data_IF_451861674177
#
_entry.id   IF_451861674177
#
_cell.length_a   1.000
_cell.length_b   1.000
_cell.length_c   1.000
_cell.angle_alpha   90.00
_cell.angle_beta   90.00
_cell.angle_gamma   90.00
#
_symmetry.space_group_name_H-M   'P 1'
#
loop_
_entity.id
_entity.type
_entity.pdbx_description
1 polymer ?
#
# COMPACT_ATOMS: atom_id res chain seq x y z
N UNK A 1 5.09 -12.93 8.81
CA UNK A 1 4.13 -12.65 7.73
C UNK A 1 2.49 -11.60 8.60
N UNK A 2 2.52 -10.64 7.84
CA UNK A 2 0.93 -10.15 8.11
C UNK A 2 -0.51 -11.08 7.55
N UNK A 3 -1.50 -11.65 8.92
CA UNK A 3 -2.44 -11.91 8.10
C UNK A 3 -3.75 -11.12 8.03
N UNK A 4 -4.17 -10.80 7.42
CA UNK A 4 -5.56 -10.03 6.59
C UNK A 4 -6.70 -10.14 6.39
N UNK A 5 -7.70 -10.50 7.49
CA UNK A 5 -8.70 -10.74 6.70
C UNK A 5 -9.92 -9.98 6.24
N UNK A 6 -10.60 -9.91 5.24
CA UNK A 6 -11.43 -8.60 4.79
C UNK A 6 -12.53 -8.74 5.40
N UNK A 7 -13.04 -7.40 6.00
CA UNK A 7 -14.60 -7.91 6.57
C UNK A 7 -16.07 -7.75 5.18
N UNK A 8 -15.33 -7.53 4.29
CA UNK A 8 -16.57 -7.60 3.20
C UNK A 8 -16.53 -8.75 2.68
N UNK A 9 -15.46 -9.52 2.24
CA UNK A 9 -15.57 -11.27 1.79
C UNK A 9 -15.03 -12.42 2.60
N UNK A 10 -14.43 -12.11 3.58
CA UNK A 10 -13.79 -13.14 4.53
C UNK A 10 -12.95 -13.91 4.19
N UNK A 11 -11.89 -13.24 2.95
CA UNK A 11 -11.20 -13.42 2.05
C UNK A 11 -9.77 -13.61 3.51
N UNK A 12 -8.92 -14.73 3.77
CA UNK A 12 -7.76 -14.18 4.26
C UNK A 12 -6.53 -14.06 3.07
N UNK A 13 -5.31 -12.74 3.19
CA UNK A 13 -4.52 -12.58 2.63
C UNK A 13 -2.95 -12.57 3.65
N UNK A 14 -2.45 -13.71 3.41
CA UNK A 14 -1.15 -13.22 3.65
C UNK A 14 0.34 -12.55 3.28
N UNK A 15 0.87 -11.53 3.96
CA UNK A 15 1.62 -10.80 3.63
C UNK A 15 2.74 -10.71 3.98
N UNK A 16 4.05 -10.77 3.35
CA UNK A 16 5.17 -11.10 3.80
C UNK A 16 5.94 -9.93 4.75
N UNK A 17 6.43 -9.89 5.83
CA UNK A 17 6.90 -8.95 6.13
C UNK A 17 8.44 -9.05 5.63
N UNK A 18 8.86 -8.44 4.89
CA UNK A 18 10.24 -8.16 4.40
C UNK A 18 11.53 -7.44 5.26
N UNK A 19 12.77 -7.81 4.84
CA UNK A 19 13.61 -7.05 6.37
C UNK A 19 13.17 -5.68 6.43
N UNK A 20 13.22 -4.90 5.39
CA UNK A 20 12.96 -3.03 5.84
C UNK A 20 11.60 -3.20 6.35
N UNK A 21 10.62 -3.34 6.22
CA UNK A 21 9.51 -3.44 7.02
C UNK A 21 9.44 -3.89 8.51
N UNK A 22 10.56 -5.13 8.77
CA UNK A 22 10.37 -5.51 10.09
C UNK A 22 11.71 -4.49 10.95
N UNK A 23 12.60 -4.57 10.07
CA UNK A 23 13.40 -2.85 10.73
C UNK A 23 12.28 -2.06 10.95
N UNK A 24 11.85 -1.27 10.46
CA UNK A 24 10.47 -0.17 10.60
C UNK A 24 9.39 -0.29 11.74
N UNK A 25 8.94 -1.53 11.92
CA UNK A 25 8.44 -2.06 12.19
C UNK A 25 8.86 -2.21 14.32
N UNK A 26 9.97 -2.25 14.18
CA UNK A 26 10.64 -2.84 15.43
C UNK A 26 11.39 -1.26 15.98
N UNK A 27 11.74 -0.08 15.03
CA UNK A 27 11.88 1.24 15.66
C UNK A 27 10.22 1.53 15.98
N UNK A 28 9.39 1.27 15.04
CA UNK A 28 8.02 1.98 16.09
C UNK A 28 8.02 1.63 17.30
N UNK A 29 8.20 -0.05 17.56
CA UNK A 29 7.72 -0.67 18.18
C UNK A 29 8.72 -0.11 19.62
N UNK A 30 9.82 0.13 19.48
CA UNK A 30 10.52 1.43 20.43
C UNK A 30 10.34 2.40 20.69
N UNK A 31 9.02 3.31 20.10
CA UNK A 31 8.74 4.15 20.66
C UNK A 31 7.67 4.25 21.18
N UNK A 32 7.13 3.10 21.51
CA UNK A 32 6.45 2.78 21.88
C UNK A 32 6.28 2.35 23.75
N UNK A 33 5.64 3.22 25.03
CA UNK A 33 5.99 2.63 26.46
C UNK A 33 5.47 1.06 26.43
N UNK A 34 4.93 0.89 26.55
CA UNK A 34 4.35 -0.51 26.23
C UNK A 34 3.68 -1.43 25.39
N UNK A 35 3.75 -2.47 25.02
CA UNK A 35 2.87 -3.10 24.11
C UNK A 35 2.77 -4.50 24.77
N UNK A 36 1.12 -4.58 24.45
CA UNK A 36 0.85 -6.02 24.88
C UNK A 36 0.31 -6.59 23.73
N UNK A 37 -0.06 -7.89 23.34
CA UNK A 37 -0.76 -8.88 22.56
C UNK A 37 -1.63 -7.87 21.91
N UNK A 38 -2.47 -7.94 22.89
CA UNK A 38 -3.79 -7.04 22.08
C UNK A 38 -3.90 -5.46 21.74
N UNK A 39 -3.03 -4.80 21.76
CA UNK A 39 -2.89 -3.36 21.11
C UNK A 39 -3.14 -3.59 19.90
N UNK A 40 -3.59 -2.29 19.50
CA UNK A 40 -3.76 -2.03 17.87
C UNK A 40 -2.19 -2.04 17.55
N UNK A 41 -1.85 -1.99 16.33
CA UNK A 41 -0.56 -1.71 15.94
C UNK A 41 -0.69 0.03 15.50
N UNK A 42 -1.66 0.38 15.33
CA UNK A 42 -1.58 1.94 15.34
C UNK A 42 -3.18 2.70 16.05
N UNK A 43 -2.49 2.54 16.82
CA UNK A 43 -3.28 3.05 18.30
C UNK A 43 -3.93 4.85 17.91
N UNK A 44 -5.14 5.17 18.43
CA UNK A 44 -5.39 6.54 18.03
C UNK A 44 -4.91 7.19 19.28
N UNK A 45 -4.28 8.60 19.12
CA UNK A 45 -3.65 9.63 19.81
C UNK A 45 -4.86 10.19 20.68
N UNK A 46 -6.14 9.92 20.44
CA UNK A 46 -7.04 10.72 21.34
C UNK A 46 -8.08 9.81 22.32
N UNK A 47 -8.26 8.20 21.73
CA UNK A 47 -8.44 7.97 22.52
C UNK A 47 -7.70 6.41 23.04
N UNK A 48 -7.53 6.05 24.34
CA UNK A 48 -6.92 4.86 24.72
C UNK A 48 -7.37 4.04 24.30
N UNK A 49 -7.19 2.34 23.64
CA UNK A 49 -7.80 1.10 23.45
C UNK A 49 -8.87 1.18 22.06
N UNK A 50 -8.27 2.32 21.08
CA UNK A 50 -9.25 2.12 19.66
C UNK A 50 -8.24 2.71 18.72
N UNK A 51 -8.38 1.83 17.71
CA UNK A 51 -7.61 2.14 16.36
C UNK A 51 -7.61 3.44 15.36
N UNK A 52 -6.59 3.51 15.24
CA UNK A 52 -6.30 4.81 14.18
C UNK A 52 -7.33 5.15 13.27
N UNK A 53 -8.57 5.90 13.19
CA UNK A 53 -9.29 6.12 12.01
C UNK A 53 -8.79 6.25 10.62
N UNK A 54 -10.22 5.91 9.59
CA UNK A 54 -9.47 6.13 8.24
C UNK A 54 -9.12 8.09 8.31
N UNK A 55 -9.84 8.83 8.24
CA UNK A 55 -9.38 10.43 8.84
C UNK A 55 -8.35 10.75 9.30
N UNK A 56 -7.88 10.06 10.58
CA UNK A 56 -6.73 10.22 11.12
C UNK A 56 -5.50 9.79 10.07
N UNK A 57 -5.72 8.59 9.71
CA UNK A 57 -4.63 8.01 8.71
C UNK A 57 -4.20 8.47 7.52
N UNK A 58 -5.53 9.20 7.07
CA UNK A 58 -5.19 10.24 5.76
C UNK A 58 -4.83 11.66 6.10
N UNK A 59 -4.65 11.96 7.62
CA UNK A 59 -4.14 13.40 7.38
C UNK A 59 -2.89 13.13 7.79
N UNK A 60 -2.70 11.90 8.55
CA UNK A 60 -1.21 11.51 8.43
C UNK A 60 -0.03 11.54 7.11
N UNK A 61 -0.84 10.51 6.09
CA UNK A 61 -0.01 10.42 4.48
C UNK A 61 -0.36 11.93 4.17
N UNK A 62 -1.12 12.57 3.89
CA UNK A 62 -1.23 13.70 2.97
C UNK A 62 -0.35 14.95 3.84
N UNK A 63 0.24 15.33 4.99
CA UNK A 63 0.84 15.95 5.98
C UNK A 63 2.25 15.49 5.75
N UNK A 64 2.36 14.04 5.67
CA UNK A 64 4.35 13.73 4.90
C UNK A 64 4.09 13.98 3.49
N UNK A 65 3.22 14.16 2.79
CA UNK A 65 3.60 14.97 1.60
C UNK A 65 3.85 15.81 1.26
N UNK A 66 2.89 16.91 1.97
CA UNK A 66 3.22 18.09 1.98
C UNK A 66 4.09 18.12 2.50
N UNK A 67 4.78 17.67 2.85
CA UNK A 67 5.98 17.84 4.31
C UNK A 67 7.88 17.94 2.95
N UNK A 68 7.17 17.10 2.30
CA UNK A 68 8.47 16.96 1.25
C UNK A 68 7.77 17.44 -0.48
N UNK A 69 6.95 18.32 -0.22
CA UNK A 69 6.85 18.95 -1.51
C UNK A 69 5.75 18.49 -2.36
N UNK A 70 4.57 17.60 -2.17
CA UNK A 70 4.22 16.91 -3.12
C UNK A 70 2.44 17.58 -3.17
N UNK A 71 2.10 18.22 -4.20
CA UNK A 71 0.99 18.96 -3.97
C UNK A 71 -0.17 18.34 -4.42
N UNK A 72 -0.06 17.06 -5.26
CA UNK A 72 -0.92 16.34 -5.35
C UNK A 72 -1.52 15.87 -4.05
N UNK A 73 -3.05 15.59 -4.47
CA UNK A 73 -3.63 15.16 -3.83
C UNK A 73 -3.55 13.89 -3.10
N UNK A 74 -2.63 13.02 -2.44
CA UNK A 74 -2.19 11.90 -1.97
C UNK A 74 -3.12 11.33 -0.71
N UNK A 75 -3.47 10.12 -0.97
CA UNK A 75 -4.19 9.38 0.07
C UNK A 75 -3.74 8.02 0.26
N UNK A 76 -4.33 7.32 1.49
CA UNK A 76 -4.03 5.83 1.96
C UNK A 76 -4.01 4.69 0.43
N UNK A 77 -4.92 5.21 -0.41
CA UNK A 77 -4.69 4.19 -1.64
C UNK A 77 -3.93 4.85 -3.25
N UNK A 78 -3.36 5.84 -2.78
CA UNK A 78 -2.01 6.49 -3.38
C UNK A 78 -1.20 5.61 -3.41
N UNK A 79 -0.43 5.19 -2.09
CA UNK A 79 0.47 4.24 -1.64
C UNK A 79 0.15 2.96 -2.44
N UNK A 80 -0.86 2.00 -2.16
CA UNK A 80 -1.30 1.16 -2.87
C UNK A 80 -0.77 0.96 -4.29
N UNK A 81 -1.69 2.12 -4.85
CA UNK A 81 -1.15 2.05 -6.29
C UNK A 81 0.29 2.43 -6.31
N UNK A 82 0.90 2.99 -5.86
CA UNK A 82 2.40 3.15 -5.88
C UNK A 82 3.25 2.12 -5.91
N UNK A 83 2.41 1.11 -4.76
CA UNK A 83 3.45 -0.25 -4.81
C UNK A 83 3.27 -0.89 -5.99
N UNK A 84 1.89 -1.14 -6.21
CA UNK A 84 1.23 -1.93 -7.74
C UNK A 84 1.78 -1.02 -9.17
N UNK A 85 2.46 -0.15 -9.46
CA UNK A 85 3.07 0.91 -10.27
C UNK A 85 4.34 0.01 -10.28
N UNK A 86 4.87 0.20 -9.41
CA UNK A 86 6.41 0.16 -9.23
C UNK A 86 6.70 -1.77 -9.79
N UNK A 87 5.72 -2.42 -9.03
CA UNK A 87 5.84 -4.01 -9.49
C UNK A 87 5.60 -4.16 -10.82
N UNK A 88 4.64 -3.47 -11.23
CA UNK A 88 4.17 -3.86 -12.69
C UNK A 88 5.78 -3.33 -14.06
N UNK A 89 6.23 -1.93 -12.90
CA UNK A 89 7.37 -1.67 -13.92
C UNK A 89 8.66 -2.53 -13.44
N UNK A 90 8.77 -3.45 -12.39
CA UNK A 90 10.01 -4.72 -12.22
C UNK A 90 8.96 -5.64 -12.93
N UNK A 91 8.24 -5.90 -13.68
CA UNK A 91 8.02 -7.13 -14.65
C UNK A 91 6.87 -7.79 -13.96
N UNK A 92 6.33 -7.45 -13.05
CA UNK A 92 5.07 -8.72 -12.38
C UNK A 92 4.35 -9.26 -13.44
N UNK A 93 4.05 -10.12 -13.25
CA UNK A 93 3.09 -11.09 -14.25
C UNK A 93 1.53 -10.34 -13.85
N UNK A 94 0.74 -9.95 -15.12
CA UNK A 94 -0.32 -9.34 -14.73
C UNK A 94 -1.47 -9.98 -13.57
N UNK A 95 -1.37 -11.17 -13.82
CA UNK A 95 -2.43 -12.26 -12.84
C UNK A 95 -1.90 -12.31 -11.56
N UNK A 96 -0.84 -11.98 -11.28
CA UNK A 96 0.28 -11.64 -10.01
C UNK A 96 -0.52 -10.64 -8.96
N UNK A 97 -0.61 -9.57 -10.43
CA UNK A 97 -1.40 -8.20 -9.98
C UNK A 97 -2.42 -7.96 -9.56
N UNK A 98 -3.41 -8.43 -10.63
CA UNK A 98 -4.71 -9.06 -10.19
C UNK A 98 -5.25 -9.79 -9.09
N UNK A 99 -4.45 -10.66 -8.45
CA UNK A 99 -4.43 -11.92 -7.57
C UNK A 99 -4.40 -11.06 -5.96
N UNK A 100 -3.11 -10.06 -6.51
CA UNK A 100 -2.82 -8.79 -5.11
C UNK A 100 -4.17 -8.28 -4.71
N UNK A 101 -4.70 -7.52 -5.97
CA UNK A 101 -5.47 -6.18 -5.66
C UNK A 101 -6.82 -7.05 -5.73
N UNK A 102 -7.07 -8.23 -5.75
CA UNK A 102 -8.37 -8.87 -6.03
C UNK A 102 -9.34 -8.15 -7.09
N UNK A 103 -8.86 -7.96 -7.97
CA UNK A 103 -9.55 -7.84 -9.41
C UNK A 103 -10.13 -8.75 -9.98
N UNK A 104 -11.07 -8.82 -10.52
CA UNK A 104 -11.65 -9.75 -11.59
C UNK A 104 -10.73 -9.82 -12.80
N UNK A 105 -10.59 -8.64 -13.43
CA UNK A 105 -9.67 -8.74 -14.68
C UNK A 105 -8.22 -7.52 -15.03
N UNK A 106 -7.80 -7.90 -16.00
CA UNK A 106 -6.49 -7.03 -15.85
C UNK A 106 -6.85 -5.67 -16.49
N UNK A 107 -7.86 -5.80 -17.10
CA UNK A 107 -8.17 -4.07 -16.92
C UNK A 107 -8.29 -3.05 -16.15
N UNK A 108 -9.30 -3.71 -14.90
CA UNK A 108 -9.75 -3.16 -13.55
C UNK A 108 -8.28 -2.48 -13.25
N UNK A 109 -6.94 -3.70 -12.75
CA UNK A 109 -5.85 -3.50 -12.80
C UNK A 109 -5.22 -2.60 -13.33
N UNK A 110 -4.98 -2.58 -14.42
CA UNK A 110 -4.74 -1.69 -15.42
C UNK A 110 -4.68 0.25 -15.54
N UNK A 111 -6.39 0.09 -15.50
CA UNK A 111 -7.14 0.92 -14.71
C UNK A 111 -6.52 1.83 -13.28
N UNK A 112 -6.77 0.82 -12.41
CA UNK A 112 -6.41 1.65 -11.10
C UNK A 112 -4.73 1.62 -10.90
N UNK A 113 -3.95 1.35 -11.75
CA UNK A 113 -3.02 1.90 -11.63
C UNK A 113 -2.20 2.67 -12.29
N UNK A 114 -3.22 2.94 -13.58
CA UNK A 114 -2.61 4.19 -14.22
C UNK A 114 -1.72 3.93 -15.08
N UNK A 115 -1.20 2.76 -15.53
CA UNK A 115 -0.82 2.28 -16.75
C UNK A 115 -1.29 2.87 -17.82
N UNK A 116 -1.00 3.47 -18.61
CA UNK A 116 -1.35 4.53 -19.67
C UNK A 116 -0.19 3.97 -21.09
N UNK A 117 -0.88 5.10 -22.54
CA UNK A 117 -0.52 4.99 -23.26
C UNK A 117 1.44 4.99 -23.41
N UNK A 118 2.08 5.77 -22.58
CA UNK A 118 3.25 6.50 -22.41
C UNK A 118 3.87 4.66 -21.55
N UNK A 119 3.55 3.59 -21.23
CA UNK A 119 4.02 2.26 -20.84
C UNK A 119 4.38 1.40 -22.62
N UNK A 120 3.25 1.77 -23.59
CA UNK A 120 3.16 1.06 -25.19
C UNK A 120 4.06 1.83 -25.69
N UNK A 121 4.18 3.00 -25.78
CA UNK A 121 4.69 4.15 -26.48
C UNK A 121 6.66 3.74 -25.96
N UNK A 122 6.45 3.30 -24.67
CA UNK A 122 8.05 2.77 -24.63
C UNK A 122 8.37 1.36 -25.59
N UNK A 123 7.51 0.70 -25.10
CA UNK A 123 7.66 -1.12 -25.83
C UNK A 123 8.17 -0.25 -27.19
N UNK A 124 7.32 0.43 -28.14
CA UNK A 124 7.27 0.48 -29.86
C UNK A 124 9.09 1.10 -29.74
N UNK A 125 9.46 1.96 -28.43
CA UNK A 125 10.80 2.91 -28.41
C UNK A 125 11.66 1.74 -28.86
N UNK A 126 11.79 0.73 -27.69
CA UNK A 126 12.93 -0.10 -27.37
C UNK A 126 13.13 -1.20 -28.59
N UNK A 127 12.04 -1.70 -28.65
CA UNK A 127 11.81 -2.69 -30.09
C UNK A 127 12.42 -2.04 -31.25
N UNK A 128 13.97 -2.31 -31.45
CA UNK A 128 13.93 -1.94 -32.95
C UNK A 128 14.12 -3.39 -33.84
N UNK A 129 13.69 -3.45 -35.32
CA UNK A 129 13.17 -4.27 -35.91
C UNK A 129 14.48 -4.35 -37.03
#
# INVERSE_FOLDING_TARGET
>A
HLLITEKKTGKETRILINRELQKTLQSYRNTLSSVTDTDYLFPSPRKTASPLSRYQAYRIVRKAAEAVGIEDVIRCHSLRKTFGYHAWKMGTPPALLMEIYNHSSFQITKHYLGIEQDDKDAIFRDIQL
#
